data_IF_451325319190
#
_entry.id   IF_451325319190
#
_cell.length_a   1.000
_cell.length_b   1.000
_cell.length_c   1.000
_cell.angle_alpha   90.00
_cell.angle_beta   90.00
_cell.angle_gamma   90.00
#
_symmetry.space_group_name_H-M   'P 1'
#
loop_
_entity.id
_entity.type
_entity.pdbx_description
1 polymer ?
#
# COMPACT_ATOMS: atom_id res chain seq x y z
N UNK A 1 11.39 -6.03 2.94
CA UNK A 1 9.65 -5.96 3.57
C UNK A 1 9.66 -7.17 3.97
N UNK A 2 8.93 -7.11 4.98
CA UNK A 2 8.53 -8.15 5.67
C UNK A 2 9.06 -9.29 6.02
N UNK A 3 10.46 -8.83 7.18
CA UNK A 3 12.02 -9.38 7.55
C UNK A 3 11.03 -10.94 8.24
N UNK A 4 9.93 -10.41 9.34
CA UNK A 4 9.13 -11.44 9.67
C UNK A 4 8.82 -12.50 9.32
N UNK A 5 8.45 -12.13 8.10
CA UNK A 5 7.95 -13.48 6.87
C UNK A 5 8.69 -14.12 6.30
N UNK A 6 10.05 -13.33 6.26
CA UNK A 6 11.15 -14.34 5.29
C UNK A 6 11.90 -14.65 6.88
N UNK A 7 11.92 -14.48 8.02
CA UNK A 7 12.46 -15.13 9.09
C UNK A 7 11.78 -16.25 9.26
N UNK A 8 10.29 -16.04 9.65
CA UNK A 8 9.14 -17.30 9.86
C UNK A 8 9.21 -18.61 8.79
N UNK A 9 9.61 -18.60 7.17
CA UNK A 9 10.22 -19.19 6.18
C UNK A 9 8.60 -20.08 6.26
N UNK A 10 7.34 -19.63 5.91
CA UNK A 10 6.06 -20.46 5.55
C UNK A 10 6.22 -20.25 4.31
N UNK A 11 6.12 -21.56 4.01
CA UNK A 11 6.08 -21.84 2.50
C UNK A 11 4.88 -22.49 2.17
N UNK A 12 3.56 -22.81 2.96
CA UNK A 12 2.36 -23.74 2.59
C UNK A 12 1.61 -22.97 2.71
N UNK A 13 1.62 -21.45 2.76
CA UNK A 13 0.43 -20.51 3.30
C UNK A 13 -0.25 -20.53 1.77
N UNK A 14 -2.18 -20.67 2.08
CA UNK A 14 -2.43 -20.57 0.56
C UNK A 14 -2.89 -19.18 0.36
N UNK A 15 -3.28 -18.67 -1.05
CA UNK A 15 -4.14 -17.68 -0.87
C UNK A 15 -5.45 -17.29 -0.60
N UNK A 16 -5.82 -16.17 -0.59
CA UNK A 16 -6.97 -16.00 -0.37
C UNK A 16 -8.00 -15.26 -1.39
N UNK A 17 -8.79 -15.67 -2.16
CA UNK A 17 -8.99 -14.38 -3.30
C UNK A 17 -7.68 -14.12 -3.78
N UNK A 18 -6.79 -14.77 -4.28
CA UNK A 18 -5.17 -14.20 -5.08
C UNK A 18 -4.19 -13.99 -4.23
N UNK A 19 -4.76 -13.47 -2.89
CA UNK A 19 -3.99 -12.43 -2.00
C UNK A 19 -3.05 -13.61 -0.62
N UNK A 20 -1.85 -13.56 -0.81
CA UNK A 20 -1.23 -14.20 0.93
C UNK A 20 -1.74 -13.41 2.14
N UNK A 21 -2.04 -14.30 3.09
CA UNK A 21 -2.48 -13.61 3.99
C UNK A 21 -1.09 -13.69 4.92
N UNK A 22 -0.18 -14.30 4.76
CA UNK A 22 1.29 -14.33 5.35
C UNK A 22 2.09 -15.57 4.18
N UNK A 23 3.26 -15.61 4.78
CA UNK A 23 4.30 -16.47 4.44
C UNK A 23 5.31 -15.92 3.17
N UNK A 24 6.36 -16.90 3.11
CA UNK A 24 6.92 -16.27 2.00
C UNK A 24 7.09 -15.13 1.20
N UNK A 25 5.70 -15.63 0.37
CA UNK A 25 5.13 -14.79 -0.74
C UNK A 25 4.82 -13.03 -0.56
N UNK A 26 4.92 -12.97 0.93
CA UNK A 26 4.63 -11.75 1.45
C UNK A 26 6.04 -11.03 1.31
N UNK A 27 7.40 -11.10 1.37
CA UNK A 27 8.89 -11.11 2.08
C UNK A 27 8.73 -10.51 0.62
N UNK A 28 9.30 -9.12 0.39
CA UNK A 28 9.58 -8.51 -0.81
C UNK A 28 10.66 -7.16 -0.55
N UNK A 29 11.72 -7.35 -1.82
CA UNK A 29 12.52 -6.44 -1.98
C UNK A 29 12.06 -5.05 -2.77
N UNK A 30 12.20 -3.61 -2.30
CA UNK A 30 11.73 -2.55 -2.73
C UNK A 30 13.01 -1.57 -3.21
N UNK A 31 12.56 -1.21 -4.42
CA UNK A 31 13.54 -0.46 -4.91
C UNK A 31 12.90 1.07 -5.52
N UNK A 32 12.73 2.15 -4.72
CA UNK A 32 12.22 3.47 -4.87
C UNK A 32 12.62 4.76 -4.93
N UNK A 33 12.90 5.05 -6.58
CA UNK A 33 13.18 6.09 -6.93
C UNK A 33 12.09 7.86 -6.93
N UNK A 34 12.68 8.97 -6.10
CA UNK A 34 11.89 9.94 -6.00
C UNK A 34 12.43 10.75 -6.64
N UNK A 35 11.88 12.51 -6.99
CA UNK A 35 12.75 13.56 -7.31
C UNK A 35 12.64 14.48 -5.81
N UNK A 36 13.95 14.52 -5.54
CA UNK A 36 14.28 15.30 -4.43
C UNK A 36 14.02 16.73 -4.26
N UNK A 37 13.49 17.34 -5.31
CA UNK A 37 12.77 19.01 -5.37
C UNK A 37 11.58 18.52 -4.75
N UNK A 38 10.71 17.85 -5.52
CA UNK A 38 9.40 17.58 -5.03
C UNK A 38 8.70 16.84 -4.26
N UNK A 39 9.60 15.77 -3.89
CA UNK A 39 9.55 14.21 -2.74
C UNK A 39 8.45 13.40 -3.76
N UNK A 40 7.86 13.37 -5.05
CA UNK A 40 7.16 12.73 -6.11
C UNK A 40 7.82 11.45 -6.33
N UNK A 41 7.63 10.57 -5.85
CA UNK A 41 8.39 8.75 -6.34
C UNK A 41 7.59 8.58 -7.87
N UNK A 42 8.64 8.62 -8.69
CA UNK A 42 9.12 8.65 -10.07
C UNK A 42 9.48 7.61 -10.84
N UNK A 43 9.74 6.32 -10.31
CA UNK A 43 10.24 5.50 -10.31
C UNK A 43 10.31 4.10 -9.84
N UNK A 44 9.58 2.89 -9.81
CA UNK A 44 9.83 1.82 -8.57
C UNK A 44 10.04 0.70 -9.22
N UNK A 45 10.63 -0.48 -7.97
CA UNK A 45 10.78 -1.78 -8.65
C UNK A 45 10.41 -2.58 -7.45
N UNK A 46 9.60 -3.37 -7.38
CA UNK A 46 9.05 -4.64 -6.50
C UNK A 46 9.64 -6.04 -7.07
N UNK A 47 10.29 -6.37 -6.44
CA UNK A 47 10.96 -7.82 -6.69
C UNK A 47 10.21 -8.68 -5.40
N UNK A 48 9.52 -10.36 -5.71
CA UNK A 48 8.66 -11.11 -5.03
C UNK A 48 9.74 -12.28 -5.60
N UNK A 49 10.70 -12.70 -4.36
CA UNK A 49 11.94 -13.83 -4.83
C UNK A 49 10.79 -14.99 -4.47
N UNK A 50 9.79 -15.40 -3.50
CA UNK A 50 9.25 -16.21 -3.13
C UNK A 50 7.96 -16.54 -3.90
N UNK A 51 7.46 -16.19 -5.53
CA UNK A 51 6.71 -15.92 -5.75
C UNK A 51 6.19 -16.95 -6.42
N UNK A 52 6.51 -18.35 -7.09
CA UNK A 52 5.69 -19.52 -6.58
C UNK A 52 6.83 -20.40 -6.67
N UNK A 53 6.55 -21.54 -5.84
CA UNK A 53 7.55 -22.67 -5.24
C UNK A 53 7.27 -23.75 -6.64
N UNK A 54 8.37 -24.24 -6.98
CA UNK A 54 8.43 -25.36 -7.90
C UNK A 54 7.48 -26.81 -7.41
N UNK A 55 6.88 -27.55 -8.49
CA UNK A 55 6.08 -28.40 -8.01
C UNK A 55 6.78 -29.71 -7.26
N UNK A 56 7.90 -29.53 -7.40
CA UNK A 56 9.60 -30.42 -7.18
C UNK A 56 9.66 -30.25 -5.78
N UNK A 57 9.55 -29.10 -5.30
CA UNK A 57 10.08 -28.47 -3.78
C UNK A 57 11.67 -28.26 -3.81
N UNK A 58 12.21 -28.21 -5.10
CA UNK A 58 13.28 -27.55 -5.22
C UNK A 58 13.91 -26.67 -5.55
N UNK A 59 13.30 -25.49 -5.56
CA UNK A 59 13.72 -24.06 -5.32
C UNK A 59 12.17 -23.08 -6.22
N UNK A 60 12.58 -21.50 -5.44
CA UNK A 60 11.99 -20.79 -6.10
C UNK A 60 11.58 -19.81 -7.05
N UNK A 61 10.56 -19.93 -7.94
CA UNK A 61 10.95 -18.67 -8.94
C UNK A 61 10.39 -17.37 -8.62
N UNK A 62 11.10 -16.06 -8.33
CA UNK A 62 10.57 -15.35 -8.14
C UNK A 62 9.99 -14.43 -9.11
N UNK A 63 9.31 -13.22 -9.03
CA UNK A 63 8.56 -12.13 -10.12
C UNK A 63 9.44 -10.99 -9.96
N UNK A 64 9.04 -9.93 -10.97
CA UNK A 64 9.28 -8.49 -10.37
C UNK A 64 8.39 -7.77 -11.26
N UNK A 65 8.16 -6.53 -10.88
CA UNK A 65 7.32 -5.57 -10.89
C UNK A 65 7.97 -4.29 -10.98
N UNK A 66 7.63 -3.03 -12.44
CA UNK A 66 8.05 -2.07 -12.04
C UNK A 66 7.28 -1.19 -13.07
N UNK A 67 7.45 0.38 -12.61
CA UNK A 67 6.72 1.27 -12.85
C UNK A 67 7.68 2.91 -12.83
N UNK A 68 7.24 4.12 -14.08
CA UNK A 68 7.61 4.54 -14.34
C UNK A 68 6.58 5.22 -14.48
N UNK A 69 6.71 7.18 -13.77
CA UNK A 69 5.75 8.12 -13.67
C UNK A 69 6.70 9.33 -13.82
N UNK A 70 6.68 9.99 -14.99
CA UNK A 70 7.37 10.99 -15.12
C UNK A 70 6.78 12.23 -16.11
N UNK A 71 6.84 13.32 -15.97
CA UNK A 71 6.13 14.28 -16.70
C UNK A 71 5.04 13.73 -17.34
N UNK A 72 4.80 13.67 -18.71
CA UNK A 72 3.48 13.15 -19.41
C UNK A 72 4.00 11.34 -19.86
N UNK A 73 4.84 10.69 -18.88
CA UNK A 73 5.16 9.26 -19.59
C UNK A 73 4.76 8.70 -17.81
N UNK A 74 4.22 7.65 -18.90
CA UNK A 74 3.19 6.56 -17.27
C UNK A 74 3.48 5.35 -18.15
N UNK A 75 4.36 4.42 -17.48
CA UNK A 75 4.45 2.83 -18.17
C UNK A 75 4.93 2.08 -16.95
N UNK A 76 4.59 0.46 -17.18
CA UNK A 76 4.02 -0.21 -16.03
C UNK A 76 4.83 -1.46 -17.07
N UNK A 77 5.24 -2.47 -16.27
CA UNK A 77 5.34 -3.88 -16.53
C UNK A 77 4.07 -4.39 -16.22
N UNK A 78 2.96 -4.40 -15.28
CA UNK A 78 1.88 -3.95 -15.10
C UNK A 78 0.55 -3.53 -16.55
N UNK A 79 0.18 -4.32 -17.03
CA UNK A 79 -1.32 -4.01 -17.41
C UNK A 79 -2.17 -3.02 -16.45
N UNK A 80 -2.93 -1.76 -17.00
CA UNK A 80 -3.76 -1.17 -16.17
C UNK A 80 -5.03 -2.49 -15.91
N UNK A 81 -5.21 -2.24 -14.41
CA UNK A 81 -6.51 -2.97 -14.41
C UNK A 81 -7.84 -2.61 -14.84
N UNK A 82 -8.64 -3.28 -15.36
CA UNK A 82 -9.97 -2.95 -15.69
C UNK A 82 -10.90 -2.00 -14.61
N UNK A 83 -11.84 -1.79 -15.14
CA UNK A 83 -12.79 -0.71 -13.81
C UNK A 83 -13.39 -1.60 -13.16
N UNK A 84 -13.00 -1.13 -11.65
CA UNK A 84 -14.08 -1.99 -10.97
C UNK A 84 -15.76 -2.93 -11.18
N UNK A 85 -15.61 -3.91 -11.47
CA UNK A 85 -17.08 -4.69 -11.89
C UNK A 85 -18.21 -4.48 -10.40
N UNK A 86 -17.38 -4.99 -9.95
CA UNK A 86 -18.30 -4.49 -8.38
C UNK A 86 -18.51 -3.90 -7.69
N UNK A 87 -20.02 -4.11 -7.12
CA UNK A 87 -20.27 -2.69 -6.18
C UNK A 87 -19.52 -2.82 -4.85
N UNK A 88 -19.56 -4.14 -3.93
CA UNK A 88 -18.29 -3.59 -2.90
C UNK A 88 -17.10 -3.53 -3.25
N UNK A 89 -16.00 -2.99 -2.18
CA UNK A 89 -14.99 -2.84 -2.31
C UNK A 89 -14.24 -4.02 -1.77
N UNK A 90 -13.18 -4.06 -2.20
CA UNK A 90 -11.94 -5.07 -1.62
C UNK A 90 -11.15 -4.77 -0.64
N UNK A 91 -10.50 -4.80 0.41
CA UNK A 91 -9.87 -3.93 1.33
C UNK A 91 -8.89 -4.66 1.53
N UNK A 92 -7.65 -4.47 1.71
CA UNK A 92 -6.57 -5.01 2.59
C UNK A 92 -6.22 -4.39 3.32
N UNK A 93 -5.69 -5.03 4.88
CA UNK A 93 -5.07 -4.58 5.96
C UNK A 93 -4.48 -5.03 6.98
N UNK A 94 -3.58 -4.52 7.78
CA UNK A 94 -3.05 -5.34 9.33
C UNK A 94 -3.52 -5.88 9.93
N UNK A 95 -3.24 -7.49 9.80
CA UNK A 95 -4.61 -8.50 11.07
C UNK A 95 -4.15 -7.49 12.56
N UNK A 96 -2.78 -6.22 12.80
CA UNK A 96 -2.91 -5.23 13.89
C UNK A 96 -4.19 -4.46 13.48
N UNK A 97 -4.74 -3.78 12.73
CA UNK A 97 -5.45 -3.00 11.98
C UNK A 97 -6.30 -2.34 13.45
N UNK A 98 -5.90 -1.49 13.69
CA UNK A 98 -7.17 -0.94 15.38
C UNK A 98 -9.09 -1.12 14.46
N UNK A 99 -9.52 -1.41 15.61
CA UNK A 99 -10.52 -2.20 15.67
C UNK A 99 -11.94 -1.35 14.85
N UNK A 100 -12.06 0.12 15.21
CA UNK A 100 -12.83 1.09 14.72
C UNK A 100 -12.56 1.14 12.83
N UNK A 101 -11.35 0.99 12.70
CA UNK A 101 -11.05 1.07 10.76
C UNK A 101 -11.85 -0.17 10.25
N UNK A 102 -11.87 -1.24 11.38
CA UNK A 102 -12.24 -2.90 10.44
C UNK A 102 -13.37 -3.11 10.46
N UNK A 103 -14.17 -2.68 11.77
CA UNK A 103 -15.34 -2.17 12.19
C UNK A 103 -16.18 -0.75 10.86
N UNK A 104 -15.54 0.10 10.47
CA UNK A 104 -15.99 0.73 9.31
C UNK A 104 -15.81 0.71 7.72
N UNK A 105 -15.23 -0.85 7.57
CA UNK A 105 -14.80 -0.55 6.45
C UNK A 105 -15.42 -2.36 6.05
N UNK A 106 -15.36 -3.08 7.32
CA UNK A 106 -16.82 -4.20 6.86
C UNK A 106 -17.28 -3.98 6.60
N UNK A 107 -18.11 -3.32 6.50
CA UNK A 107 -19.87 -3.15 6.23
C UNK A 107 -19.62 -2.73 4.49
N UNK A 108 -18.63 -2.36 4.14
CA UNK A 108 -18.75 -1.78 2.32
C UNK A 108 -18.02 -2.90 1.75
N UNK A 109 -17.19 -3.51 2.26
CA UNK A 109 -16.68 -4.65 1.49
C UNK A 109 -17.43 -5.95 1.05
N UNK A 110 -18.54 -6.12 1.53
CA UNK A 110 -19.46 -7.56 1.01
C UNK A 110 -18.27 -8.78 1.29
N UNK A 111 -17.81 -8.75 2.45
CA UNK A 111 -17.12 -10.45 2.70
C UNK A 111 -15.45 -10.15 1.71
N UNK A 112 -15.24 -9.29 1.38
CA UNK A 112 -14.08 -8.86 0.87
C UNK A 112 -12.89 -7.82 1.62
N UNK A 113 -12.79 -7.83 2.53
CA UNK A 113 -11.96 -7.52 4.04
C UNK A 113 -10.82 -8.25 4.33
N UNK A 114 -9.61 -8.33 3.51
CA UNK A 114 -8.64 -9.64 3.61
C UNK A 114 -7.64 -8.68 4.53
N UNK A 115 -6.55 -9.51 4.78
CA UNK A 115 -5.65 -9.29 6.23
C UNK A 115 -4.13 -9.66 5.85
N UNK A 116 -3.20 -9.07 5.15
CA UNK A 116 -2.32 -9.83 5.15
C UNK A 116 -0.78 -8.76 5.79
N UNK A 117 0.33 -9.43 5.84
CA UNK A 117 1.60 -9.27 6.07
C UNK A 117 2.38 -8.42 4.75
N UNK A 118 3.18 -7.38 5.29
CA UNK A 118 3.97 -6.83 4.78
C UNK A 118 3.30 -5.90 4.01
N UNK A 119 4.27 -4.35 4.33
CA UNK A 119 3.33 -3.10 3.34
C UNK A 119 3.48 -2.95 2.44
N UNK A 120 4.92 -3.34 1.63
CA UNK A 120 4.65 -3.11 0.27
C UNK A 120 4.26 -4.19 -0.38
N UNK A 121 3.66 -5.15 0.24
CA UNK A 121 3.12 -6.79 -0.36
C UNK A 121 1.67 -6.50 -0.30
N UNK A 122 1.31 -5.69 0.61
CA UNK A 122 -0.57 -5.15 0.50
C UNK A 122 -0.59 -3.53 -0.33
N UNK A 123 0.42 -2.78 -0.71
CA UNK A 123 0.28 -2.43 -1.99
C UNK A 123 0.58 -2.38 -3.04
N UNK A 124 1.31 -3.55 -3.42
CA UNK A 124 1.75 -4.30 -4.60
C UNK A 124 0.31 -5.03 -4.76
N UNK A 125 -0.75 -5.47 -3.67
CA UNK A 125 -2.04 -6.76 -4.27
C UNK A 125 -2.49 -5.26 -4.75
N UNK A 126 -2.56 -3.74 -4.12
CA UNK A 126 -3.52 -2.66 -5.16
C UNK A 126 -3.10 -2.72 -6.61
N UNK A 127 -1.54 -2.63 -6.37
CA UNK A 127 -1.07 -2.40 -7.71
C UNK A 127 -1.57 -3.39 -9.25
N UNK A 128 -1.44 -4.86 -8.58
CA UNK A 128 -2.30 -6.31 -9.04
C UNK A 128 -3.65 -6.07 -9.53
N UNK A 129 -4.35 -5.43 -8.74
CA UNK A 129 -5.75 -5.35 -8.94
C UNK A 129 -6.28 -6.76 -8.09
N UNK A 130 -6.20 -6.88 -7.04
CA UNK A 130 -6.17 -8.32 -5.93
C UNK A 130 -7.25 -7.16 -5.39
N UNK A 131 -6.99 -5.86 -4.89
CA UNK A 131 -7.81 -5.52 -3.89
C UNK A 131 -7.81 -3.97 -4.43
N UNK A 132 -9.16 -3.41 -3.97
CA UNK A 132 -9.24 -2.26 -4.39
C UNK A 132 -8.44 -0.84 -3.67
N UNK A 133 -8.51 -1.30 -2.16
CA UNK A 133 -7.40 -0.43 -1.72
C UNK A 133 -6.89 -1.11 -0.44
N UNK A 134 -5.29 -0.96 0.23
CA UNK A 134 -4.32 -0.92 1.74
C UNK A 134 -4.78 0.28 2.07
N UNK A 135 -5.34 -0.33 3.14
CA UNK A 135 -5.35 0.85 4.54
C UNK A 135 -4.70 1.05 5.68
N UNK A 136 -3.98 1.92 6.36
CA UNK A 136 -3.31 1.62 7.64
C UNK A 136 -3.25 2.49 8.17
N UNK A 137 -3.85 2.62 9.33
CA UNK A 137 -4.23 4.05 10.61
C UNK A 137 -2.76 4.14 11.05
N UNK A 138 -1.96 3.70 11.33
CA UNK A 138 -0.90 3.88 12.27
C UNK A 138 0.22 4.37 11.18
N UNK A 139 0.89 5.16 12.08
CA UNK A 139 2.63 5.39 11.73
C UNK A 139 3.41 4.22 11.32
N UNK A 140 3.13 3.06 11.78
CA UNK A 140 4.28 1.75 11.49
C UNK A 140 4.85 1.52 10.10
N UNK A 141 4.19 2.73 9.01
CA UNK A 141 5.11 2.30 7.95
C UNK A 141 5.65 3.44 7.61
N UNK A 142 7.27 3.15 6.79
CA UNK A 142 8.39 4.05 6.41
C UNK A 142 8.27 4.41 5.07
N UNK A 143 9.56 5.59 4.61
CA UNK A 143 8.98 5.84 3.00
C UNK A 143 9.76 4.66 2.28
N UNK A 144 10.46 3.85 2.71
CA UNK A 144 11.02 2.80 1.89
C UNK A 144 10.14 1.11 1.90
N UNK A 145 9.02 1.43 2.74
CA UNK A 145 7.85 1.10 2.42
C UNK A 145 6.93 0.51 1.46
N UNK A 146 6.91 1.84 1.08
CA UNK A 146 6.00 2.59 0.16
C UNK A 146 6.31 3.04 -1.42
N UNK A 147 7.53 3.98 -1.08
CA UNK A 147 7.97 4.33 -2.56
C UNK A 147 8.34 3.35 -3.59
N UNK A 148 8.89 2.22 -3.94
CA UNK A 148 8.64 1.41 -5.03
C UNK A 148 7.17 1.52 -5.34
N UNK A 149 6.49 0.42 -4.89
CA UNK A 149 4.61 0.43 -4.98
C UNK A 149 3.98 1.27 -5.41
N UNK A 150 4.33 2.72 -4.61
CA UNK A 150 3.78 3.96 -4.47
C UNK A 150 3.74 4.57 -6.35
N UNK A 151 5.39 4.71 -6.57
CA UNK A 151 5.65 4.76 -8.05
C UNK A 151 5.20 3.93 -9.51
N UNK A 152 4.88 2.59 -9.30
CA UNK A 152 3.76 1.60 -9.74
C UNK A 152 2.65 1.96 -9.90
N UNK A 153 1.74 2.65 -8.46
CA UNK A 153 0.62 2.93 -8.77
C UNK A 153 0.01 3.95 -9.41
N UNK A 154 1.39 4.58 -9.71
CA UNK A 154 0.97 6.28 -10.25
C UNK A 154 1.34 6.06 -11.56
N UNK A 155 1.91 5.26 -12.26
CA UNK A 155 2.13 4.75 -13.52
C UNK A 155 0.74 4.15 -14.03
N UNK A 156 -0.05 3.33 -12.79
CA UNK A 156 -1.10 2.83 -13.06
C UNK A 156 -2.37 3.78 -13.23
N UNK A 157 -2.16 4.81 -12.92
CA UNK A 157 -3.01 6.20 -12.66
C UNK A 157 -3.70 6.15 -11.55
N UNK A 158 -3.01 5.32 -10.54
CA UNK A 158 -3.40 5.53 -9.07
C UNK A 158 -2.42 6.26 -7.59
N UNK A 159 -2.42 6.15 -6.60
CA UNK A 159 -0.93 6.58 -6.13
C UNK A 159 -1.54 6.31 -4.63
N UNK A 160 -0.52 6.88 -3.70
CA UNK A 160 -0.70 6.45 -1.84
C UNK A 160 -1.16 7.53 -1.15
N UNK A 161 -1.60 7.89 -0.68
CA UNK A 161 -1.64 9.18 -0.21
C UNK A 161 -1.80 9.04 1.69
N UNK A 162 -1.43 10.05 2.13
CA UNK A 162 -1.63 10.12 3.89
C UNK A 162 -2.67 10.18 4.23
N UNK A 163 -3.74 9.37 4.77
CA UNK A 163 -5.15 9.39 5.49
C UNK A 163 -5.69 10.44 6.23
N UNK A 164 -4.48 10.66 7.04
CA UNK A 164 -4.51 11.70 8.18
C UNK A 164 -4.79 13.08 7.30
N UNK A 165 -4.68 13.40 6.74
CA UNK A 165 -4.62 14.24 5.26
C UNK A 165 -5.90 14.23 5.02
N UNK A 166 -6.62 13.15 4.63
CA UNK A 166 -7.82 13.00 3.71
C UNK A 166 -8.96 13.56 4.74
N UNK A 167 -8.45 12.46 5.97
CA UNK A 167 -9.43 12.39 7.21
C UNK A 167 -9.91 14.11 7.34
N UNK A 168 -8.80 14.59 7.20
CA UNK A 168 -8.92 16.15 7.75
C UNK A 168 -9.62 17.11 6.91
N UNK A 169 -9.72 17.06 5.62
CA UNK A 169 -10.10 17.75 4.57
C UNK A 169 -8.83 18.72 3.97
N UNK A 170 -7.59 18.30 4.85
CA UNK A 170 -6.58 19.18 4.37
C UNK A 170 -5.77 18.94 3.32
N UNK A 171 -6.83 19.10 1.47
CA UNK A 171 -6.45 18.98 0.66
C UNK A 171 -5.34 19.90 0.18
N UNK A 172 -4.72 20.55 0.59
CA UNK A 172 -4.07 21.50 0.60
C UNK A 172 -4.16 22.04 -1.65
N UNK A 173 -4.38 22.67 -1.84
CA UNK A 173 -4.35 23.56 -3.39
C UNK A 173 -4.64 22.79 -4.22
N UNK A 174 -5.85 21.87 -3.64
CA UNK A 174 -7.14 20.85 -4.66
C UNK A 174 -6.32 19.48 -5.26
N UNK A 175 -5.28 19.31 -5.09
CA UNK A 175 -4.73 18.25 -5.23
C UNK A 175 -4.87 17.05 -3.75
N UNK A 176 -4.71 15.82 -4.69
CA UNK A 176 -4.53 14.39 -3.13
C UNK A 176 -3.46 15.17 -2.45
N UNK A 177 -3.41 14.70 -1.23
CA UNK A 177 -2.62 14.92 -0.59
C UNK A 177 -1.51 13.44 -0.17
N UNK A 178 -0.81 13.29 -1.55
CA UNK A 178 -0.20 12.07 -1.91
C UNK A 178 1.17 12.12 -1.03
N UNK A 179 1.82 11.08 -0.65
CA UNK A 179 2.85 10.70 -0.05
C UNK A 179 3.96 11.30 -0.61
N UNK A 180 4.83 12.14 0.12
CA UNK A 180 5.57 12.72 -0.28
C UNK A 180 7.36 12.21 -0.09
N UNK A 181 8.60 11.85 -0.07
CA UNK A 181 9.48 10.95 0.09
C UNK A 181 10.91 11.81 0.30
N UNK A 182 10.74 13.05 0.19
CA UNK A 182 12.03 13.56 0.20
C UNK A 182 12.03 14.71 1.92
N UNK A 183 11.21 15.06 2.40
CA UNK A 183 11.38 15.58 3.97
C UNK A 183 11.13 14.47 4.95
N UNK A 184 11.73 14.47 5.89
CA UNK A 184 11.96 13.97 6.96
C UNK A 184 11.14 14.80 7.92
N UNK A 185 10.20 13.96 8.94
CA UNK A 185 9.59 14.88 10.40
C UNK A 185 9.81 15.24 11.13
N UNK A 186 10.01 16.47 11.65
CA UNK A 186 10.61 17.52 12.28
C UNK A 186 10.21 16.71 13.96
N UNK A 187 10.97 17.04 14.64
CA UNK A 187 11.06 16.66 16.21
C UNK A 187 11.66 15.02 16.73
N UNK A 188 11.30 14.33 15.41
CA UNK A 188 11.76 12.89 15.32
C UNK A 188 13.28 12.70 15.55
N UNK A 189 13.57 11.24 15.75
CA UNK A 189 15.04 10.82 15.59
C UNK A 189 14.78 9.33 14.90
N UNK A 190 16.07 9.45 14.22
CA UNK A 190 16.07 7.95 13.93
C UNK A 190 15.38 7.58 12.99
N UNK A 191 14.53 6.37 12.20
CA UNK A 191 13.54 6.02 11.86
C UNK A 191 12.60 6.34 11.61
N UNK A 192 12.32 6.93 12.73
CA UNK A 192 10.70 7.68 12.76
C UNK A 192 10.43 8.68 12.00
N UNK A 193 11.65 9.75 11.26
CA UNK A 193 11.85 10.48 10.70
C UNK A 193 11.36 10.52 9.55
N UNK A 194 11.15 9.18 9.18
CA UNK A 194 11.07 8.79 7.83
C UNK A 194 9.45 8.00 7.87
N UNK A 195 8.80 7.83 9.09
CA UNK A 195 7.80 6.97 8.97
C UNK A 195 6.32 7.73 8.24
N UNK A 196 5.43 7.29 7.84
CA UNK A 196 4.37 8.05 7.38
C UNK A 196 3.41 7.76 8.43
N UNK A 197 3.51 8.69 9.09
CA UNK A 197 2.61 9.46 10.33
C UNK A 197 1.27 8.90 10.01
N UNK A 198 0.25 9.62 9.43
CA UNK A 198 -0.89 10.08 9.35
C UNK A 198 -1.48 8.43 8.81
N UNK A 199 -0.92 7.65 8.70
CA UNK A 199 -1.04 5.94 7.70
C UNK A 199 -1.02 6.09 6.11
N UNK A 200 -1.58 5.14 5.44
CA UNK A 200 -1.84 5.18 4.27
C UNK A 200 -2.72 5.16 3.42
N UNK A 201 -3.36 5.62 2.52
CA UNK A 201 -4.57 4.57 1.62
C UNK A 201 -4.30 4.15 0.05
N UNK A 202 -3.32 3.60 -0.13
CA UNK A 202 -3.33 3.31 -1.40
C UNK A 202 -4.46 2.42 -2.64
N UNK A 203 -4.44 3.32 -3.89
CA UNK A 203 -5.76 2.69 -4.48
C UNK A 203 -5.58 3.07 -6.29
N UNK A 204 -5.89 2.25 -6.63
CA UNK A 204 -6.27 2.47 -8.36
C UNK A 204 -6.62 3.50 -8.89
N UNK A 205 -8.33 3.01 -8.14
CA UNK A 205 -9.40 4.03 -8.65
C UNK A 205 -9.48 5.06 -7.54
N UNK A 206 -9.49 6.42 -7.87
CA UNK A 206 -10.11 7.63 -7.10
C UNK A 206 -11.90 7.70 -6.70
N UNK A 207 -12.48 6.79 -7.58
CA UNK A 207 -13.86 6.57 -6.90
C UNK A 207 -13.64 5.88 -5.73
N UNK A 208 -13.10 4.88 -5.39
CA UNK A 208 -12.95 3.78 -4.84
C UNK A 208 -12.17 4.45 -3.58
N UNK A 209 -11.14 5.43 -3.84
CA UNK A 209 -10.87 6.02 -2.62
C UNK A 209 -11.45 6.74 -1.92
N UNK A 210 -12.69 7.27 -2.34
CA UNK A 210 -13.81 8.70 -2.05
C UNK A 210 -14.17 7.72 -0.87
N UNK A 211 -14.79 6.39 -1.36
CA UNK A 211 -15.68 5.89 -0.37
C UNK A 211 -14.96 4.83 0.52
N UNK A 212 -13.50 4.61 0.38
CA UNK A 212 -12.86 4.59 1.76
C UNK A 212 -12.64 5.75 2.53
N UNK A 213 -12.55 6.83 2.18
CA UNK A 213 -12.21 7.90 2.58
C UNK A 213 -13.94 8.04 3.94
N UNK A 214 -14.60 8.21 3.03
CA UNK A 214 -15.93 8.44 3.25
C UNK A 214 -16.23 7.38 4.45
N UNK A 215 -15.90 6.51 4.47
CA UNK A 215 -16.18 5.05 5.17
C UNK A 215 -15.85 5.36 6.57
N UNK A 216 -14.49 6.42 6.68
CA UNK A 216 -13.49 5.99 7.54
C UNK A 216 -13.60 7.60 8.51
N UNK A 217 -14.33 8.77 7.52
CA UNK A 217 -14.51 9.74 8.28
C UNK A 217 -15.37 9.86 9.29
N UNK A 218 -15.19 10.31 10.48
CA UNK A 218 -15.97 10.65 11.90
C UNK A 218 -15.78 9.76 12.76
N UNK A 219 -15.52 8.28 12.12
CA UNK A 219 -15.03 7.01 12.87
C UNK A 219 -14.15 7.00 13.35
N UNK A 220 -12.79 7.70 12.61
CA UNK A 220 -11.30 7.12 13.26
C UNK A 220 -10.61 8.75 13.58
N UNK A 221 -10.50 8.42 15.16
CA UNK A 221 -9.24 9.42 15.55
C UNK A 221 -8.26 9.26 15.27
N UNK A 222 -7.52 9.65 14.22
CA UNK A 222 -6.29 9.87 14.27
C UNK A 222 -5.47 10.55 15.48
N UNK A 223 -4.50 10.23 16.43
CA UNK A 223 -4.61 10.66 17.79
C UNK A 223 -3.42 11.48 16.56
N UNK A 224 -3.82 13.02 16.94
CA UNK A 224 -2.64 14.32 16.90
C UNK A 224 -1.74 14.06 18.03
N UNK A 225 -0.72 13.18 18.10
CA UNK A 225 0.37 13.31 18.91
C UNK A 225 1.16 14.52 18.78
N UNK A 226 1.09 15.54 19.23
CA UNK A 226 1.81 16.81 19.30
C UNK A 226 1.80 17.93 19.80
N UNK A 227 1.99 17.82 21.44
CA UNK A 227 2.22 18.91 22.20
C UNK A 227 3.46 18.31 22.86
#
# INVERSE_FOLDING_TARGET
DATSQYIEGREDVEAQDGLYPGGLQCALVLIGVYLRASGEPIMGVVSQPFAHKDPGGQGWRGQYFWGVSYGNLNVSSLPRPEAPSQEALAVVLSSSEKEPVKQALAPQCGGRLHYASGAGYKILCVALGLVDAYVVSEGSTYKWDSCAPHAILRALGGGAVDLGQCLSGLAEHGGRPELKYHLPRAGCQGAERWANEGGIVAFLDPTRLKRVISALLGKVHLQANGE
#
